data_IF_041517297863
#
_entry.id   IF_041517297863
#
_cell.length_a   1.000
_cell.length_b   1.000
_cell.length_c   1.000
_cell.angle_alpha   90.00
_cell.angle_beta   90.00
_cell.angle_gamma   90.00
#
_symmetry.space_group_name_H-M   'P 1'
#
loop_
_entity.id
_entity.type
_entity.pdbx_description
1 polymer ?
#
# COMPACT_ATOMS: atom_id res chain seq x y z
N UNK A 1 -18.73 -31.18 -50.86
CA UNK A 1 -17.23 -30.12 -50.45
C UNK A 1 -16.30 -30.66 -51.02
N UNK A 2 -15.45 -29.33 -51.78
CA UNK A 2 -14.47 -29.98 -52.75
C UNK A 2 -12.86 -29.91 -51.61
N UNK A 3 -12.38 -30.80 -51.92
CA UNK A 3 -10.85 -31.19 -50.68
C UNK A 3 -9.93 -29.93 -50.80
N UNK A 4 -9.97 -29.18 -51.79
CA UNK A 4 -8.82 -27.83 -52.42
C UNK A 4 -9.70 -27.03 -51.16
N UNK A 5 -11.28 -26.79 -51.14
CA UNK A 5 -11.77 -25.63 -50.52
C UNK A 5 -11.44 -25.77 -48.95
N UNK A 6 -11.18 -27.30 -47.96
CA UNK A 6 -10.93 -27.28 -47.26
C UNK A 6 -9.50 -26.76 -46.99
N UNK A 7 -8.67 -27.39 -47.78
CA UNK A 7 -6.92 -27.13 -47.26
C UNK A 7 -7.23 -26.00 -47.70
N UNK A 8 -7.56 -25.02 -48.45
CA UNK A 8 -7.69 -23.36 -48.45
C UNK A 8 -7.96 -22.63 -46.66
N UNK A 9 -9.00 -23.38 -46.00
CA UNK A 9 -9.47 -22.78 -44.94
C UNK A 9 -8.75 -23.01 -43.91
N UNK A 10 -7.95 -24.37 -43.79
CA UNK A 10 -7.08 -24.65 -43.09
C UNK A 10 -5.87 -23.98 -42.86
N UNK A 11 -5.46 -23.50 -43.94
CA UNK A 11 -4.34 -22.59 -44.40
C UNK A 11 -4.75 -21.20 -43.82
N UNK A 12 -6.11 -20.33 -43.53
CA UNK A 12 -6.40 -19.37 -43.50
C UNK A 12 -6.81 -19.03 -41.74
N UNK A 13 -7.28 -20.58 -40.87
CA UNK A 13 -6.67 -20.44 -39.66
C UNK A 13 -5.46 -20.41 -38.80
N UNK A 14 -4.34 -20.48 -39.51
CA UNK A 14 -2.96 -20.98 -39.00
C UNK A 14 -2.98 -19.58 -39.47
N UNK A 15 -3.22 -18.51 -39.82
CA UNK A 15 -2.37 -17.09 -40.01
C UNK A 15 -2.87 -16.19 -38.76
N UNK A 16 -3.32 -16.86 -38.17
CA UNK A 16 -3.65 -15.57 -36.67
C UNK A 16 -3.44 -15.97 -35.28
N UNK A 17 -1.77 -16.99 -35.47
CA UNK A 17 -1.73 -17.03 -34.24
C UNK A 17 0.02 -16.74 -33.86
N UNK A 18 0.26 -15.36 -34.26
CA UNK A 18 1.19 -14.71 -33.56
C UNK A 18 1.29 -13.69 -33.29
N UNK A 19 0.23 -12.94 -32.84
CA UNK A 19 0.51 -11.72 -31.76
C UNK A 19 1.11 -12.12 -31.12
N UNK A 20 2.24 -11.39 -31.31
CA UNK A 20 3.69 -11.17 -30.49
C UNK A 20 2.60 -10.43 -29.09
N UNK A 21 3.59 -10.61 -27.72
CA UNK A 21 3.28 -10.18 -26.79
C UNK A 21 4.39 -8.96 -26.91
N UNK A 22 3.24 -7.56 -27.48
CA UNK A 22 4.12 -6.29 -27.04
C UNK A 22 3.47 -5.78 -25.71
N UNK A 23 5.02 -5.81 -25.04
CA UNK A 23 5.00 -4.87 -23.93
C UNK A 23 4.47 -3.66 -23.89
N UNK A 24 3.35 -3.69 -23.77
CA UNK A 24 2.49 -2.41 -23.49
C UNK A 24 3.04 -1.52 -21.93
N UNK A 25 3.90 -1.31 -21.86
CA UNK A 25 4.36 -0.16 -20.74
C UNK A 25 3.43 1.03 -20.81
N UNK A 26 1.86 0.27 -20.44
CA UNK A 26 0.54 0.81 -19.48
C UNK A 26 1.64 0.68 -17.81
N UNK A 27 2.87 1.10 -17.62
CA UNK A 27 2.98 1.78 -16.26
C UNK A 27 1.73 2.70 -15.76
N UNK A 28 1.24 1.87 -14.42
CA UNK A 28 -0.31 2.74 -14.32
C UNK A 28 0.45 4.10 -13.27
N UNK A 29 0.29 5.25 -13.70
CA UNK A 29 0.72 6.34 -13.40
C UNK A 29 1.38 6.25 -11.78
N UNK A 30 3.12 6.29 -11.73
CA UNK A 30 3.24 6.00 -10.73
C UNK A 30 2.76 7.17 -9.67
N UNK A 31 1.59 7.03 -8.94
CA UNK A 31 1.17 7.62 -7.55
C UNK A 31 2.10 8.28 -7.17
N UNK A 32 2.70 9.53 -7.47
CA UNK A 32 4.20 10.31 -7.02
C UNK A 32 4.33 9.29 -5.24
N UNK A 33 4.78 8.46 -5.02
CA UNK A 33 5.83 8.43 -3.59
C UNK A 33 6.42 8.95 -4.02
N UNK A 34 6.38 10.16 -2.94
CA UNK A 34 7.22 11.32 -2.93
C UNK A 34 8.78 10.04 -1.77
N UNK A 35 9.71 9.99 -2.36
CA UNK A 35 10.78 9.15 -1.84
C UNK A 35 11.54 10.36 -0.38
N UNK A 36 10.58 11.43 -0.84
CA UNK A 36 11.20 12.16 0.77
C UNK A 36 10.61 11.92 1.80
N UNK A 37 11.18 11.42 2.67
CA UNK A 37 10.02 10.96 3.94
C UNK A 37 9.78 12.48 4.43
N UNK A 38 7.85 12.58 4.28
CA UNK A 38 7.66 13.44 4.96
C UNK A 38 7.85 13.80 6.24
N UNK A 39 8.42 14.64 7.13
CA UNK A 39 9.06 14.31 8.30
C UNK A 39 7.53 14.87 9.21
N UNK A 40 7.30 14.16 9.55
CA UNK A 40 5.83 14.09 10.65
C UNK A 40 6.66 15.28 12.08
N UNK A 41 5.09 16.11 12.04
CA UNK A 41 5.56 17.27 12.92
C UNK A 41 5.03 16.85 14.11
N UNK A 42 4.02 16.06 14.08
CA UNK A 42 3.05 15.68 15.18
C UNK A 42 3.49 13.92 15.62
N UNK A 43 3.16 13.84 16.91
CA UNK A 43 3.29 12.25 17.30
C UNK A 43 2.52 11.61 17.11
N UNK A 44 1.41 11.86 16.83
CA UNK A 44 -0.18 11.53 16.02
C UNK A 44 -0.11 11.94 14.71
N UNK A 45 -0.25 11.26 14.00
CA UNK A 45 -0.59 11.08 12.41
C UNK A 45 -1.42 9.93 11.85
N UNK A 46 -3.07 11.09 12.24
CA UNK A 46 -3.98 10.32 11.13
C UNK A 46 -3.75 10.39 9.67
N UNK A 47 -4.46 9.21 9.27
CA UNK A 47 -5.24 9.18 7.76
C UNK A 47 -3.60 9.71 7.04
N UNK A 48 -3.13 8.82 7.27
CA UNK A 48 -1.48 9.00 5.98
C UNK A 48 -1.92 7.58 4.90
N UNK A 49 -1.81 7.52 3.61
CA UNK A 49 -2.40 6.32 3.12
C UNK A 49 -0.99 6.31 2.33
N UNK A 50 -1.11 4.79 1.75
CA UNK A 50 -0.06 4.16 0.41
C UNK A 50 -0.94 3.70 -0.63
N UNK A 51 -0.25 3.73 -1.64
CA UNK A 51 -0.92 2.42 -2.82
C UNK A 51 -0.09 1.16 -2.89
N UNK A 52 -1.05 -0.09 -2.69
CA UNK A 52 -0.23 -0.98 -2.69
C UNK A 52 -0.46 -1.69 -3.62
N UNK A 53 0.19 -2.12 -4.35
CA UNK A 53 0.74 -2.70 -5.79
C UNK A 53 -0.24 -4.48 -5.58
N UNK A 54 0.32 -4.97 -4.66
CA UNK A 54 -0.59 -5.93 -4.60
C UNK A 54 -1.91 -6.05 -4.02
N UNK A 55 -2.24 -4.98 -3.55
CA UNK A 55 -4.04 -4.98 -3.34
C UNK A 55 -4.83 -3.94 -4.28
N UNK A 56 -4.07 -3.63 -5.46
CA UNK A 56 -4.13 -2.59 -6.25
C UNK A 56 -5.12 -1.46 -5.92
N UNK A 57 -5.17 -1.05 -4.65
CA UNK A 57 -5.89 0.16 -3.95
C UNK A 57 -4.60 0.84 -3.02
N UNK A 58 -5.51 2.15 -2.33
CA UNK A 58 -4.75 3.29 -1.14
C UNK A 58 -5.25 2.09 -0.27
N UNK A 59 -3.93 2.30 1.01
CA UNK A 59 -4.33 1.59 2.16
C UNK A 59 -4.00 2.73 3.16
N UNK A 60 -5.32 2.77 3.91
CA UNK A 60 -5.20 4.03 5.00
C UNK A 60 -4.51 3.52 6.39
N UNK A 61 -3.72 4.31 7.10
CA UNK A 61 -2.77 4.14 8.12
C UNK A 61 -2.55 4.83 8.93
N UNK A 62 -2.18 5.03 10.39
CA UNK A 62 -1.99 6.01 10.86
C UNK A 62 -0.56 5.85 12.14
N UNK A 63 -0.23 6.78 12.53
CA UNK A 63 0.72 6.91 13.25
C UNK A 63 1.06 7.38 14.52
N UNK A 64 1.55 6.28 15.42
CA UNK A 64 1.76 7.40 16.17
C UNK A 64 3.66 7.33 16.64
N UNK A 65 3.86 8.15 16.81
CA UNK A 65 5.47 8.37 17.22
C UNK A 65 5.74 8.43 18.30
N UNK A 66 7.25 7.67 18.76
CA UNK A 66 7.53 8.18 20.26
C UNK A 66 7.93 9.27 20.72
N UNK A 67 7.91 9.89 22.14
CA UNK A 67 8.05 10.95 22.21
C UNK A 67 9.22 11.78 21.98
N UNK A 68 10.03 11.21 21.93
CA UNK A 68 11.77 11.84 21.88
C UNK A 68 11.95 11.70 19.87
N UNK A 69 11.50 11.05 19.46
CA UNK A 69 11.37 11.08 17.64
C UNK A 69 11.33 12.27 17.20
N UNK A 70 10.56 13.49 17.57
CA UNK A 70 10.71 14.53 16.80
C UNK A 70 11.80 15.63 17.68
N UNK A 71 12.85 14.85 18.58
CA UNK A 71 13.88 15.61 19.06
C UNK A 71 15.12 14.99 18.84
N UNK A 72 14.79 13.60 18.33
CA UNK A 72 16.35 13.08 18.40
C UNK A 72 16.00 12.18 17.03
N UNK A 73 16.97 12.78 15.77
CA UNK A 73 16.85 12.61 14.45
C UNK A 73 17.61 11.05 13.88
N UNK A 74 18.45 10.60 15.12
CA UNK A 74 19.58 9.72 14.93
C UNK A 74 19.20 8.41 15.93
N UNK A 75 18.22 8.00 16.71
CA UNK A 75 17.34 6.61 16.97
C UNK A 75 16.70 5.71 16.53
N UNK A 76 16.92 4.89 16.83
CA UNK A 76 16.53 4.03 16.41
C UNK A 76 15.02 2.75 16.97
N UNK A 77 13.82 2.96 16.25
CA UNK A 77 12.70 2.47 17.32
C UNK A 77 12.51 1.26 16.35
N UNK A 78 11.64 0.23 17.27
CA UNK A 78 10.88 -1.05 17.29
C UNK A 78 9.48 -0.56 16.50
N UNK A 79 8.83 -1.35 15.77
CA UNK A 79 8.00 -0.95 14.84
C UNK A 79 6.72 -1.87 15.80
N UNK A 80 5.83 -1.17 15.96
CA UNK A 80 4.22 -2.37 16.40
C UNK A 80 3.17 -2.22 15.52
N UNK A 81 3.06 -2.89 14.64
CA UNK A 81 1.51 -2.99 13.79
C UNK A 81 0.33 -3.40 14.64
N UNK A 82 -0.76 -2.25 14.94
CA UNK A 82 -1.90 -2.52 15.72
C UNK A 82 -2.99 -2.76 14.23
N UNK A 83 -3.23 -4.30 14.14
CA UNK A 83 -4.58 -3.91 13.60
C UNK A 83 -6.30 -3.94 14.12
N UNK A 84 -6.92 -3.19 13.60
CA UNK A 84 -8.16 -2.82 13.82
C UNK A 84 -9.01 -4.21 13.71
N UNK A 85 -10.23 -4.55 14.55
CA UNK A 85 -11.02 -5.17 14.18
C UNK A 85 -12.15 -5.22 13.00
N UNK A 86 -13.15 -6.18 13.09
CA UNK A 86 -14.14 -6.05 12.31
C UNK A 86 -14.99 -4.77 12.00
N UNK A 87 -15.26 -4.28 11.34
CA UNK A 87 -15.88 -2.89 11.15
C UNK A 87 -14.79 -1.61 11.42
N UNK A 88 -13.71 -1.72 11.69
CA UNK A 88 -12.97 -0.79 12.44
C UNK A 88 -12.19 0.18 11.47
N UNK A 89 -11.09 0.53 11.55
CA UNK A 89 -10.48 1.61 10.38
C UNK A 89 -9.11 1.61 11.29
N UNK A 90 -8.52 2.79 10.40
CA UNK A 90 -7.13 3.27 10.60
C UNK A 90 -6.62 3.88 12.08
N UNK A 91 -8.19 4.70 12.06
CA UNK A 91 -8.86 5.39 13.02
C UNK A 91 -9.03 4.87 14.90
N UNK A 92 -9.35 3.28 14.96
CA UNK A 92 -9.80 2.86 15.97
C UNK A 92 -8.99 2.96 17.45
N UNK A 93 -7.59 2.94 16.79
CA UNK A 93 -6.55 3.30 18.39
C UNK A 93 -6.40 4.22 18.55
N UNK A 94 -6.70 5.50 17.81
CA UNK A 94 -6.51 7.36 17.81
C UNK A 94 -7.09 7.59 18.72
N UNK A 95 -6.98 8.62 19.25
CA UNK A 95 -7.35 9.66 20.42
C UNK A 95 -8.97 8.96 20.62
N UNK A 96 -9.80 9.17 19.62
CA UNK A 96 -11.43 9.23 19.27
C UNK A 96 -11.57 7.66 19.58
N UNK A 97 -10.91 6.20 19.50
CA UNK A 97 -10.71 4.95 19.56
C UNK A 97 -10.47 4.57 20.75
N UNK A 98 -9.15 3.78 20.85
CA UNK A 98 -8.63 3.16 22.19
C UNK A 98 -7.37 3.96 22.46
N UNK A 99 -7.71 5.14 21.89
CA UNK A 99 -6.54 6.20 22.73
C UNK A 99 -5.09 5.22 23.05
N UNK A 100 -4.52 4.73 21.83
CA UNK A 100 -3.18 4.30 22.11
C UNK A 100 -2.29 4.81 22.45
N UNK A 101 -2.27 6.23 22.24
CA UNK A 101 -1.24 7.16 22.75
C UNK A 101 -0.82 7.05 24.43
N UNK A 102 -1.98 7.71 24.86
CA UNK A 102 -2.33 7.37 26.31
C UNK A 102 -1.67 6.07 26.95
N UNK A 103 -2.09 5.34 26.39
CA UNK A 103 -1.47 3.92 26.86
C UNK A 103 -0.25 3.81 26.93
N UNK A 104 0.80 3.90 25.68
CA UNK A 104 2.00 3.93 25.18
C UNK A 104 2.28 4.94 26.01
N UNK A 105 2.79 6.19 26.75
CA UNK A 105 2.59 7.01 27.35
C UNK A 105 2.65 6.61 28.77
N UNK A 106 1.45 6.54 29.59
CA UNK A 106 1.39 5.29 30.73
C UNK A 106 2.54 4.23 31.16
N UNK A 107 3.17 3.51 30.07
CA UNK A 107 3.78 2.68 30.06
C UNK A 107 5.63 3.20 30.27
N UNK A 108 6.01 4.34 29.32
CA UNK A 108 7.07 4.79 29.20
C UNK A 108 7.62 5.77 30.52
N UNK A 109 6.63 5.92 31.49
CA UNK A 109 6.78 6.77 32.59
C UNK A 109 6.90 6.07 33.38
N UNK A 110 6.86 4.85 33.66
CA UNK A 110 6.72 3.79 34.68
C UNK A 110 8.44 3.43 34.39
N UNK A 111 8.91 2.88 33.21
CA UNK A 111 10.15 2.38 33.44
C UNK A 111 11.56 3.66 33.22
#
# INVERSE_FOLDING_TARGET
MNRKLLLLLALLLFSYGLSSCSSDDNSPSEGKQTDTPELFTKRYNPDQSFYSKILGQEIKYSVLLPQEYLSESTGKYGVVFLLHGWGGNQSSWGPSGLNIQSIADAQTSNG
#
